data_IF_792344038213
#
_entry.id   IF_792344038213
#
_cell.length_a   1.000
_cell.length_b   1.000
_cell.length_c   1.000
_cell.angle_alpha   90.00
_cell.angle_beta   90.00
_cell.angle_gamma   90.00
#
_symmetry.space_group_name_H-M   'P 1'
#
loop_
_entity.id
_entity.type
_entity.pdbx_description
1 polymer ?
#
# COMPACT_ATOMS: atom_id res chain seq x y z
N UNK A 1 7.33 -19.49 -17.39
CA UNK A 1 7.15 -19.08 -18.23
C UNK A 1 7.72 -18.18 -19.45
N UNK A 2 7.49 -18.69 -20.68
CA UNK A 2 8.51 -17.80 -21.93
C UNK A 2 7.89 -16.79 -21.70
N UNK A 3 9.09 -15.43 -22.24
CA UNK A 3 9.06 -14.03 -22.22
C UNK A 3 8.86 -14.07 -23.45
N UNK A 4 7.54 -14.12 -23.96
CA UNK A 4 7.21 -13.85 -25.09
C UNK A 4 8.05 -12.70 -26.03
N UNK A 5 9.05 -12.38 -27.00
CA UNK A 5 9.22 -11.33 -27.18
C UNK A 5 8.40 -10.48 -27.71
N UNK A 6 8.49 -9.38 -27.17
CA UNK A 6 7.40 -8.31 -27.42
C UNK A 6 7.21 -7.90 -28.96
N UNK A 7 8.65 -8.08 -29.79
CA UNK A 7 8.73 -7.28 -30.80
C UNK A 7 8.27 -8.17 -32.08
N UNK A 8 7.62 -9.56 -31.60
CA UNK A 8 7.55 -10.50 -32.74
C UNK A 8 5.82 -10.10 -32.88
N UNK A 9 5.19 -9.74 -31.79
CA UNK A 9 3.87 -9.18 -31.36
C UNK A 9 3.11 -8.65 -33.17
N UNK A 10 2.17 -8.94 -33.03
CA UNK A 10 1.54 -7.77 -33.81
C UNK A 10 0.90 -6.69 -32.66
N UNK A 11 0.86 -5.07 -33.71
CA UNK A 11 0.66 -4.14 -32.86
C UNK A 11 -0.77 -4.34 -32.05
N UNK A 12 -1.69 -5.11 -31.99
CA UNK A 12 -3.17 -5.19 -31.24
C UNK A 12 -2.52 -6.25 -30.70
N UNK A 13 -1.84 -7.27 -30.12
CA UNK A 13 -1.82 -8.49 -29.51
C UNK A 13 -0.68 -7.71 -28.47
N UNK A 14 0.33 -6.98 -28.92
CA UNK A 14 1.21 -5.76 -28.37
C UNK A 14 0.63 -5.16 -26.58
N UNK A 15 -0.76 -4.43 -27.73
CA UNK A 15 -1.75 -3.59 -26.54
C UNK A 15 -2.39 -4.49 -25.76
N UNK A 16 -2.92 -5.51 -26.04
CA UNK A 16 -3.82 -6.76 -25.58
C UNK A 16 -2.71 -7.14 -24.12
N UNK A 17 -1.32 -7.87 -24.97
CA UNK A 17 -0.29 -8.00 -23.51
C UNK A 17 -0.23 -7.21 -22.54
N UNK A 18 -0.22 -5.37 -23.22
CA UNK A 18 0.02 -4.14 -22.66
C UNK A 18 -1.19 -4.12 -21.35
N UNK A 19 -2.42 -4.30 -21.82
CA UNK A 19 -3.69 -4.25 -20.88
C UNK A 19 -3.61 -5.58 -19.69
N UNK A 20 -2.96 -6.58 -19.53
CA UNK A 20 -3.07 -8.18 -19.08
C UNK A 20 -1.78 -7.35 -18.36
N UNK A 21 -1.13 -6.83 -18.32
CA UNK A 21 0.11 -6.73 -17.57
C UNK A 21 -0.25 -5.31 -16.39
N UNK A 22 -0.90 -4.89 -17.14
CA UNK A 22 -1.26 -3.43 -16.56
C UNK A 22 -2.42 -4.38 -15.50
N UNK A 23 -3.27 -5.30 -15.45
CA UNK A 23 -4.09 -5.47 -15.07
C UNK A 23 -3.39 -6.89 -13.81
N UNK A 24 -2.24 -7.06 -14.04
CA UNK A 24 -1.68 -7.66 -12.69
C UNK A 24 -1.03 -7.01 -11.77
N UNK A 25 -0.36 -5.96 -12.63
CA UNK A 25 0.21 -4.70 -11.74
C UNK A 25 -0.80 -4.14 -10.96
N UNK A 26 -1.79 -4.29 -11.04
CA UNK A 26 -3.05 -3.67 -10.52
C UNK A 26 -3.52 -4.47 -9.12
N UNK A 27 -3.56 -6.21 -9.55
CA UNK A 27 -3.48 -6.95 -8.65
C UNK A 27 -2.80 -6.76 -7.71
N UNK A 28 -1.46 -6.54 -7.95
CA UNK A 28 -0.29 -7.03 -7.00
C UNK A 28 -0.28 -5.95 -6.08
N UNK A 29 -0.40 -4.27 -6.65
CA UNK A 29 -0.58 -3.04 -6.12
C UNK A 29 -1.74 -3.50 -5.40
N UNK A 30 -2.98 -3.78 -5.27
CA UNK A 30 -3.42 -3.75 -4.23
C UNK A 30 -3.87 -5.32 -2.81
N UNK A 31 -2.90 -5.87 -3.57
CA UNK A 31 -2.35 -7.15 -2.73
C UNK A 31 -1.09 -6.48 -1.52
N UNK A 32 -0.36 -5.67 -1.91
CA UNK A 32 0.54 -4.83 -1.36
C UNK A 32 -0.03 -3.57 -0.57
N UNK A 33 -1.46 -3.25 -0.33
CA UNK A 33 -2.31 -2.65 0.27
C UNK A 33 -2.74 -3.60 1.35
N UNK A 34 -3.14 -4.37 1.23
CA UNK A 34 -3.33 -5.50 2.14
C UNK A 34 -2.78 -5.71 2.77
N UNK A 35 -1.35 -5.74 2.66
CA UNK A 35 -0.35 -6.29 3.23
C UNK A 35 -0.09 -5.54 4.15
N UNK A 36 0.09 -4.06 4.02
CA UNK A 36 0.05 -2.91 5.06
C UNK A 36 -1.12 -2.55 5.44
N UNK A 37 -2.38 -3.08 5.56
CA UNK A 37 -3.27 -3.20 6.55
C UNK A 37 -3.03 -3.89 7.56
N UNK A 38 -2.69 -5.58 7.37
CA UNK A 38 -2.11 -6.42 7.91
C UNK A 38 -0.89 -5.85 8.55
N UNK A 39 0.24 -5.67 8.23
CA UNK A 39 1.36 -4.84 9.10
C UNK A 39 1.36 -4.09 10.08
N UNK A 40 0.29 -3.13 9.74
CA UNK A 40 -0.13 -1.87 10.51
C UNK A 40 -1.37 -3.06 11.93
N UNK A 41 -1.87 -3.05 11.72
CA UNK A 41 -2.59 -4.40 12.44
C UNK A 41 -1.22 -5.04 13.43
N UNK A 42 -0.31 -5.50 13.03
CA UNK A 42 0.48 -6.44 13.49
C UNK A 42 1.65 -5.06 14.44
N UNK A 43 1.45 -3.83 14.18
CA UNK A 43 2.26 -3.49 14.87
C UNK A 43 1.51 -1.81 15.66
N UNK A 44 -0.06 -2.00 15.92
CA UNK A 44 -0.52 -1.48 16.72
C UNK A 44 -0.20 -1.30 18.40
N UNK A 45 -0.18 -0.25 19.05
CA UNK A 45 0.62 -0.35 19.94
C UNK A 45 0.35 -1.23 21.20
N UNK A 46 -1.24 -1.09 21.46
CA UNK A 46 -1.55 -2.71 21.90
C UNK A 46 -1.52 -3.85 21.37
N UNK A 47 -0.96 -4.07 20.28
CA UNK A 47 -0.42 -5.53 20.16
C UNK A 47 0.87 -5.77 19.85
N UNK A 48 1.79 -4.65 19.41
CA UNK A 48 2.76 -5.17 19.51
C UNK A 48 3.71 -5.05 20.47
N UNK A 49 4.63 -6.16 21.07
CA UNK A 49 5.30 -6.32 22.20
C UNK A 49 6.44 -5.86 21.45
N UNK A 50 7.72 -5.50 22.71
CA UNK A 50 9.32 -4.85 22.31
C UNK A 50 9.73 -5.65 21.52
N UNK A 51 10.17 -5.05 20.83
CA UNK A 51 10.92 -5.35 19.25
C UNK A 51 12.02 -6.15 20.21
N UNK A 52 12.70 -7.05 19.43
CA UNK A 52 13.70 -8.06 20.43
C UNK A 52 15.05 -6.97 19.19
N UNK A 53 15.70 -6.88 20.00
CA UNK A 53 16.97 -5.60 19.53
C UNK A 53 17.07 -4.27 19.96
N UNK A 54 15.79 -3.87 20.87
CA UNK A 54 15.80 -2.59 21.14
C UNK A 54 16.14 -2.70 22.45
N UNK A 55 16.64 -1.40 23.22
CA UNK A 55 17.51 -1.50 24.39
C UNK A 55 15.99 0.04 25.15
N UNK A 56 15.34 -0.27 26.01
CA UNK A 56 14.52 0.43 26.73
C UNK A 56 15.19 1.92 26.91
N UNK A 57 16.12 2.18 26.63
CA UNK A 57 17.34 3.61 26.44
C UNK A 57 16.93 4.66 25.43
N UNK A 58 15.77 4.37 23.88
CA UNK A 58 16.12 4.72 23.06
C UNK A 58 14.93 5.44 23.25
N UNK A 59 14.34 6.03 24.12
CA UNK A 59 13.23 6.30 23.64
C UNK A 59 11.48 5.85 24.16
N UNK A 60 10.47 5.97 24.53
CA UNK A 60 9.50 5.20 24.60
C UNK A 60 9.02 5.12 22.86
N UNK A 61 9.12 4.27 22.08
CA UNK A 61 8.70 4.31 20.30
C UNK A 61 6.87 4.80 20.66
N UNK A 62 6.70 6.23 20.04
CA UNK A 62 5.93 6.56 20.07
C UNK A 62 4.67 5.83 19.04
N UNK A 63 3.49 5.82 19.44
CA UNK A 63 2.29 5.55 18.44
C UNK A 63 1.73 6.78 17.43
N UNK A 64 1.71 6.57 16.29
CA UNK A 64 1.33 7.44 15.09
C UNK A 64 -0.04 7.09 14.62
N UNK A 65 -0.90 8.03 14.26
CA UNK A 65 -1.91 7.38 13.35
C UNK A 65 -1.52 8.23 11.83
N UNK A 66 -2.08 7.27 11.16
CA UNK A 66 -1.27 7.68 9.39
C UNK A 66 -1.94 7.94 8.17
N UNK A 67 -3.73 7.13 8.79
CA UNK A 67 -4.66 7.26 8.04
C UNK A 67 -6.01 8.30 8.32
N UNK A 68 -5.64 9.61 9.08
CA UNK A 68 -6.21 10.60 9.35
C UNK A 68 -7.53 9.81 10.62
N UNK A 69 -8.40 10.75 10.91
CA UNK A 69 -9.31 10.54 11.77
C UNK A 69 -10.17 9.11 11.58
N UNK A 70 -10.47 8.31 12.82
CA UNK A 70 -11.25 6.49 12.61
C UNK A 70 -9.69 5.82 12.41
N UNK A 71 -8.72 6.26 11.65
CA UNK A 71 -7.39 5.13 11.31
C UNK A 71 -6.93 4.68 12.97
N UNK A 72 -6.54 3.55 12.82
CA UNK A 72 -5.68 2.94 14.17
C UNK A 72 -4.44 3.26 14.30
N UNK A 73 -4.17 3.49 14.96
CA UNK A 73 -2.52 3.54 15.07
C UNK A 73 -1.50 2.91 14.63
N UNK A 74 -0.45 3.10 14.52
CA UNK A 74 1.14 2.03 14.25
C UNK A 74 2.22 2.47 15.19
N UNK A 75 3.38 1.66 15.51
CA UNK A 75 4.25 1.97 16.38
C UNK A 75 5.15 2.89 14.93
N UNK A 76 5.74 3.70 15.70
CA UNK A 76 6.38 4.92 14.78
C UNK A 76 7.58 4.25 13.57
N UNK A 77 8.59 3.50 14.32
CA UNK A 77 9.55 2.42 13.29
C UNK A 77 9.05 1.84 12.70
N UNK A 78 8.38 1.44 12.51
CA UNK A 78 7.04 0.29 11.74
C UNK A 78 7.04 0.81 10.39
N UNK A 79 7.03 2.52 10.17
CA UNK A 79 6.99 3.08 9.16
C UNK A 79 8.34 2.84 8.04
N UNK A 80 9.97 2.81 9.15
CA UNK A 80 10.93 2.65 8.47
C UNK A 80 11.11 1.28 7.60
N UNK A 81 10.83 0.14 8.94
CA UNK A 81 10.80 -1.08 8.69
C UNK A 81 10.11 -1.55 7.18
N UNK A 82 8.82 -1.09 7.51
CA UNK A 82 8.18 -1.19 6.06
C UNK A 82 8.42 -0.48 4.69
N UNK A 83 9.10 0.45 5.01
CA UNK A 83 10.27 1.34 3.55
C UNK A 83 10.75 0.49 3.02
N UNK A 84 11.72 0.20 4.42
CA UNK A 84 13.03 -0.90 3.85
C UNK A 84 12.91 -1.92 3.29
N UNK A 85 11.93 -2.70 3.41
CA UNK A 85 10.99 -3.81 2.79
C UNK A 85 10.62 -3.59 1.13
N UNK A 86 9.86 -2.56 1.16
CA UNK A 86 9.47 -2.24 -0.18
C UNK A 86 10.80 -1.66 -1.46
N UNK A 87 12.08 -1.19 -0.38
CA UNK A 87 12.94 -0.35 -0.99
C UNK A 87 12.65 0.95 -1.55
N UNK A 88 11.55 2.05 -0.51
CA UNK A 88 11.25 2.87 -0.85
C UNK A 88 11.75 3.71 0.68
N UNK A 89 11.47 5.06 0.15
CA UNK A 89 12.03 5.66 1.43
C UNK A 89 10.58 5.87 2.55
N UNK A 90 11.46 6.68 4.16
CA UNK A 90 10.19 6.09 5.34
C UNK A 90 9.01 7.45 5.32
N UNK A 91 9.13 8.49 4.00
CA UNK A 91 8.20 9.45 3.66
C UNK A 91 7.02 8.89 2.96
N UNK A 92 7.79 8.37 2.22
CA UNK A 92 6.78 7.69 0.63
C UNK A 92 5.92 6.27 1.96
N UNK A 93 6.85 5.59 2.35
CA UNK A 93 6.17 4.43 3.12
C UNK A 93 5.36 4.68 4.53
N UNK A 94 5.52 5.74 4.95
CA UNK A 94 4.05 6.57 5.54
C UNK A 94 2.86 7.09 5.00
N UNK A 95 3.45 7.74 3.64
CA UNK A 95 2.19 7.71 2.92
C UNK A 95 1.13 6.71 2.40
N UNK A 96 2.02 5.34 2.09
CA UNK A 96 1.57 4.52 1.71
C UNK A 96 0.54 3.63 2.80
N UNK A 97 1.20 3.46 3.52
CA UNK A 97 0.39 2.83 5.25
C UNK A 97 -0.72 4.06 5.48
N UNK A 98 -0.55 4.94 5.06
CA UNK A 98 -1.41 6.18 5.70
C UNK A 98 -2.91 5.74 4.54
N UNK A 99 -2.82 5.59 3.22
CA UNK A 99 -3.52 5.82 2.42
C UNK A 99 -4.10 3.87 2.79
N UNK A 100 -3.06 2.83 2.91
CA UNK A 100 -3.59 1.74 2.99
C UNK A 100 -4.81 1.92 4.31
N UNK A 101 -4.92 2.22 4.97
CA UNK A 101 -5.62 2.64 6.55
C UNK A 101 -6.76 3.23 6.04
N UNK A 102 -6.34 4.23 5.53
CA UNK A 102 -7.67 5.01 5.00
C UNK A 102 -8.59 4.37 3.92
N UNK A 103 -8.24 3.38 2.80
CA UNK A 103 -9.17 2.92 2.26
C UNK A 103 -9.95 1.63 3.18
N UNK A 104 -9.48 1.00 4.18
CA UNK A 104 -9.63 0.15 4.73
C UNK A 104 -10.87 0.90 5.62
N UNK A 105 -10.68 1.86 6.60
CA UNK A 105 -11.54 2.31 7.72
C UNK A 105 -12.41 3.55 7.28
N UNK A 106 -12.17 4.25 6.22
CA UNK A 106 -13.11 5.52 5.78
C UNK A 106 -13.25 5.36 4.72
N UNK A 107 -12.68 4.55 3.28
CA UNK A 107 -13.38 4.49 2.37
C UNK A 107 -13.40 3.08 1.74
N UNK A 108 -14.21 2.23 2.35
CA UNK A 108 -14.81 1.10 1.94
C UNK A 108 -15.21 0.66 0.77
N UNK A 109 -16.02 1.61 0.11
CA UNK A 109 -16.40 1.51 -1.47
C UNK A 109 -15.24 1.65 -2.12
N UNK A 110 -14.85 2.87 -1.99
CA UNK A 110 -13.46 3.08 -2.81
C UNK A 110 -12.52 1.46 -2.89
N UNK A 111 -12.24 0.87 -1.62
CA UNK A 111 -11.44 -0.26 -1.09
C UNK A 111 -12.42 -1.72 -2.37
N UNK A 112 -13.72 -1.82 -2.02
CA UNK A 112 -13.99 -2.79 -2.72
C UNK A 112 -14.41 -2.27 -4.50
N UNK A 113 -14.31 -1.49 -4.41
CA UNK A 113 -13.87 -1.34 -6.27
C UNK A 113 -12.03 -1.58 -6.73
N UNK A 114 -11.17 -1.45 -5.92
CA UNK A 114 -9.94 -1.42 -5.47
C UNK A 114 -9.68 -3.03 -5.84
N UNK A 115 -10.29 -3.58 -4.49
CA UNK A 115 -10.25 -5.27 -4.79
C UNK A 115 -10.71 -5.94 -6.34
N UNK A 116 -12.05 -5.34 -6.54
CA UNK A 116 -12.62 -6.05 -8.01
C UNK A 116 -11.63 -5.69 -8.94
N UNK A 117 -10.82 -4.87 -9.20
CA UNK A 117 -9.69 -4.51 -9.88
C UNK A 117 -10.48 -3.23 -10.70
N UNK A 118 -11.27 -2.49 -10.39
CA UNK A 118 -12.27 -1.24 -10.99
C UNK A 118 -12.04 0.09 -10.65
N UNK A 119 -10.92 0.05 -10.09
CA UNK A 119 -10.01 1.10 -9.24
C UNK A 119 -8.33 0.83 -9.15
N UNK A 120 -7.71 2.06 -9.95
CA UNK A 120 -6.32 1.47 -9.90
C UNK A 120 -5.41 2.11 -8.62
N UNK A 121 -4.96 1.57 -7.64
CA UNK A 121 -4.39 1.52 -6.42
C UNK A 121 -3.54 3.04 -6.71
N UNK A 122 -3.70 3.91 -5.56
CA UNK A 122 -2.77 5.14 -5.60
C UNK A 122 -2.60 5.96 -6.78
N UNK A 123 -3.72 6.23 -8.05
CA UNK A 123 -3.55 7.14 -8.31
C UNK A 123 -4.77 7.90 -8.07
N UNK A 124 -4.27 9.05 -7.62
CA UNK A 124 -5.20 10.48 -8.14
C UNK A 124 -6.39 10.35 -9.39
N UNK A 125 -7.36 9.81 -9.25
CA UNK A 125 -8.44 10.27 -10.31
C UNK A 125 -8.40 11.73 -10.70
N UNK A 126 -7.52 12.19 -11.84
CA UNK A 126 -7.99 12.87 -12.23
C UNK A 126 -9.47 13.45 -12.50
N UNK A 127 -10.55 13.53 -11.46
CA UNK A 127 -11.16 13.89 -11.56
C UNK A 127 -11.01 15.50 -11.60
N UNK A 128 -11.41 16.26 -12.76
CA UNK A 128 -12.13 17.30 -12.93
C UNK A 128 -12.77 18.28 -11.91
N UNK A 129 -11.84 18.33 -10.76
CA UNK A 129 -12.98 19.62 -10.28
C UNK A 129 -13.97 20.17 -10.64
N UNK A 130 -14.53 19.82 -10.63
CA UNK A 130 -16.14 21.17 -10.88
C UNK A 130 -16.28 22.45 -10.75
N UNK A 131 -16.00 23.59 -11.45
CA UNK A 131 -15.63 24.77 -10.93
C UNK A 131 -16.62 25.35 -10.03
#
# INVERSE_FOLDING_TARGET
MFDTDLSELSTADLLESAAEHRAIANRADARLLEHAQIYADRFHPSVCGIRPGRRSADGRERAVVLGGDGCPEIAEFAIAEFGVMLAISPMVARQFLGEALALRHRFPFTWARVLAGDATPGKPANSPRSA
#
